data_IF_335210349079
#
_entry.id   IF_335210349079
#
_cell.length_a   1.000
_cell.length_b   1.000
_cell.length_c   1.000
_cell.angle_alpha   90.00
_cell.angle_beta   90.00
_cell.angle_gamma   90.00
#
_symmetry.space_group_name_H-M   'P 1'
#
loop_
_entity.id
_entity.type
_entity.pdbx_description
1 polymer ?
#
# COMPACT_ATOMS: atom_id res chain seq x y z
N UNK A 1 11.57 -20.07 9.05
CA UNK A 1 11.32 -19.03 10.06
C UNK A 1 11.76 -18.05 10.23
N UNK A 2 11.42 -16.64 10.41
CA UNK A 2 12.21 -15.52 10.38
C UNK A 2 11.26 -14.86 11.88
N UNK A 3 12.13 -14.26 12.90
CA UNK A 3 12.17 -14.16 14.23
C UNK A 3 11.89 -13.01 13.81
N UNK A 4 10.97 -11.63 13.97
CA UNK A 4 10.83 -10.43 13.87
C UNK A 4 11.32 -9.55 15.26
N UNK A 5 11.90 -8.68 15.16
CA UNK A 5 12.84 -7.34 15.66
C UNK A 5 12.05 -6.66 15.98
N UNK A 6 12.08 -5.90 17.15
CA UNK A 6 10.61 -4.66 17.77
C UNK A 6 11.90 -3.38 17.12
N UNK A 7 11.21 -2.34 16.36
CA UNK A 7 11.33 -1.03 16.30
C UNK A 7 11.21 -0.21 17.87
N UNK A 8 12.08 0.76 17.99
CA UNK A 8 11.41 1.73 18.86
C UNK A 8 10.63 2.51 18.39
N UNK A 9 9.62 3.24 19.60
CA UNK A 9 8.84 4.09 19.37
C UNK A 9 9.25 4.98 18.28
N UNK A 10 9.86 5.66 18.64
CA UNK A 10 10.48 6.86 17.15
C UNK A 10 10.53 6.19 15.90
N UNK A 11 11.58 4.86 15.76
CA UNK A 11 11.29 4.28 14.37
C UNK A 11 9.95 3.87 14.14
N UNK A 12 9.04 3.27 14.66
CA UNK A 12 7.75 2.92 14.36
C UNK A 12 6.77 4.34 13.87
N UNK A 13 7.28 5.44 15.10
CA UNK A 13 6.42 6.59 13.65
C UNK A 13 7.14 7.19 13.07
N UNK A 14 8.11 7.34 12.65
CA UNK A 14 9.08 7.49 11.12
C UNK A 14 8.28 6.67 10.37
N UNK A 15 7.96 4.88 10.16
CA UNK A 15 8.08 4.80 9.00
C UNK A 15 6.14 4.89 8.78
N UNK A 16 5.32 4.75 10.35
CA UNK A 16 4.05 5.04 9.80
C UNK A 16 3.56 6.50 9.32
N UNK A 17 4.74 7.43 9.42
CA UNK A 17 4.77 8.71 9.02
C UNK A 17 4.77 8.47 7.33
N UNK A 18 5.89 8.01 7.05
CA UNK A 18 6.09 7.74 5.46
C UNK A 18 5.13 6.93 5.37
N UNK A 19 4.52 5.32 5.59
CA UNK A 19 3.46 5.38 4.69
C UNK A 19 2.32 5.64 4.69
N UNK A 20 1.88 6.81 5.57
CA UNK A 20 0.99 7.12 5.18
C UNK A 20 1.14 8.44 4.45
N UNK A 21 2.41 8.87 4.21
CA UNK A 21 2.59 9.91 3.27
C UNK A 21 2.33 9.28 1.66
N UNK A 22 2.56 8.06 1.88
CA UNK A 22 2.79 7.17 0.52
C UNK A 22 1.06 6.76 0.05
N UNK A 23 0.38 6.12 1.19
CA UNK A 23 -0.84 6.60 0.30
C UNK A 23 -1.62 7.81 0.42
N UNK A 24 -0.96 8.95 0.95
CA UNK A 24 -1.26 10.38 0.95
C UNK A 24 -1.24 10.92 -0.99
N UNK A 25 -0.33 10.54 -1.31
CA UNK A 25 0.62 10.41 -2.46
C UNK A 25 -0.48 10.10 -3.67
N UNK A 26 -0.94 8.46 -3.55
CA UNK A 26 -1.68 8.01 -3.94
C UNK A 26 -3.16 8.35 -3.70
N UNK A 27 -3.77 8.83 -3.11
CA UNK A 27 -4.99 9.71 -2.55
C UNK A 27 -5.12 10.30 -3.61
N UNK A 28 -4.16 12.12 -3.71
CA UNK A 28 -3.60 12.90 -4.26
C UNK A 28 -3.99 12.66 -5.80
N UNK A 29 -3.18 11.70 -5.84
CA UNK A 29 -3.31 11.40 -7.85
C UNK A 29 -4.81 10.75 -8.06
N UNK A 30 -5.08 9.66 -7.51
CA UNK A 30 -6.47 9.08 -8.19
C UNK A 30 -7.43 10.33 -8.00
N UNK A 31 -7.91 11.00 -6.84
CA UNK A 31 -8.48 12.05 -6.52
C UNK A 31 -8.34 13.75 -7.98
N UNK A 32 -7.11 13.39 -8.36
CA UNK A 32 -7.48 14.54 -9.43
C UNK A 32 -7.65 13.83 -11.01
N UNK A 33 -7.77 13.00 -10.92
CA UNK A 33 -7.99 11.62 -12.27
C UNK A 33 -9.68 11.90 -12.65
N UNK A 34 -10.23 11.34 -11.35
CA UNK A 34 -11.60 11.71 -11.55
C UNK A 34 -12.29 13.23 -12.55
N UNK A 35 -11.91 14.40 -11.97
CA UNK A 35 -12.55 15.02 -12.99
C UNK A 35 -12.30 14.70 -14.07
N UNK A 36 -11.25 14.70 -14.75
CA UNK A 36 -10.83 14.09 -16.30
C UNK A 36 -11.17 12.63 -16.60
N UNK A 37 -11.50 12.00 -16.27
CA UNK A 37 -12.54 11.07 -16.88
C UNK A 37 -13.67 11.41 -16.66
N UNK A 38 -14.66 12.33 -15.54
CA UNK A 38 -15.65 12.86 -15.81
C UNK A 38 -15.69 13.77 -17.56
N UNK A 39 -15.06 14.47 -17.56
CA UNK A 39 -14.99 15.67 -18.58
C UNK A 39 -15.00 14.67 -20.01
N UNK A 40 -13.90 13.63 -20.37
CA UNK A 40 -12.92 12.58 -21.19
C UNK A 40 -14.94 12.01 -21.52
N UNK A 41 -15.35 11.84 -20.27
CA UNK A 41 -16.77 10.77 -21.16
C UNK A 41 -17.50 11.59 -21.56
N UNK A 42 -18.49 12.94 -20.94
CA UNK A 42 -19.25 13.81 -21.90
C UNK A 42 -18.74 14.11 -22.58
N UNK A 43 -17.29 14.71 -23.09
CA UNK A 43 -17.21 15.15 -24.67
C UNK A 43 -17.28 13.95 -25.24
N UNK A 44 -16.68 12.48 -25.09
CA UNK A 44 -16.56 11.37 -26.18
C UNK A 44 -18.43 11.23 -26.11
N UNK A 45 -19.48 11.73 -25.30
CA UNK A 45 -20.88 10.97 -25.73
C UNK A 45 -21.32 11.94 -26.20
N UNK A 46 -21.02 13.04 -25.96
CA UNK A 46 -21.22 14.51 -27.04
C UNK A 46 -20.65 14.40 -28.84
N UNK A 47 -19.52 13.99 -28.97
CA UNK A 47 -19.37 13.78 -30.04
C UNK A 47 -19.69 12.51 -31.28
N UNK A 48 -19.57 11.50 -30.34
CA UNK A 48 -20.57 10.05 -30.55
C UNK A 48 -22.53 9.91 -29.72
N UNK A 49 -23.26 10.42 -30.55
CA UNK A 49 -24.88 10.46 -29.71
C UNK A 49 -25.18 9.04 -30.07
N UNK A 50 -24.82 8.62 -31.23
CA UNK A 50 -25.42 7.25 -31.23
C UNK A 50 -24.96 6.12 -30.26
N UNK A 51 -23.48 6.33 -29.24
CA UNK A 51 -23.59 5.73 -28.61
C UNK A 51 -23.10 5.92 -27.21
N UNK A 52 -23.81 6.88 -26.91
CA UNK A 52 -23.81 7.66 -25.55
C UNK A 52 -23.91 6.88 -24.42
N UNK A 53 -25.39 6.24 -24.49
CA UNK A 53 -25.59 5.28 -23.56
C UNK A 53 -24.56 4.55 -23.07
N UNK A 54 -23.88 3.70 -24.05
CA UNK A 54 -22.64 2.91 -23.41
C UNK A 54 -21.00 3.96 -23.15
N UNK A 55 -20.94 4.51 -23.39
CA UNK A 55 -20.00 5.94 -22.90
C UNK A 55 -20.33 6.27 -21.42
N UNK A 56 -21.74 6.55 -21.83
CA UNK A 56 -22.23 7.01 -20.18
C UNK A 56 -21.87 5.60 -19.29
N UNK A 57 -22.37 4.95 -19.39
CA UNK A 57 -22.22 3.67 -18.41
C UNK A 57 -20.47 2.83 -18.20
N UNK A 58 -19.68 3.68 -19.45
CA UNK A 58 -18.26 2.80 -19.09
C UNK A 58 -17.53 3.86 -18.38
N UNK A 59 -17.85 5.69 -18.42
CA UNK A 59 -17.60 6.29 -17.56
C UNK A 59 -18.11 6.08 -16.04
N UNK A 60 -19.23 5.67 -16.06
CA UNK A 60 -20.09 5.80 -14.66
C UNK A 60 -18.90 4.65 -13.93
N UNK A 61 -18.67 3.44 -14.59
CA UNK A 61 -17.93 2.41 -14.01
C UNK A 61 -16.92 2.31 -13.81
N UNK A 62 -15.83 3.68 -14.58
CA UNK A 62 -15.03 3.72 -14.30
C UNK A 62 -14.64 4.44 -13.28
N UNK A 63 -15.77 5.73 -13.16
CA UNK A 63 -15.40 6.94 -12.02
C UNK A 63 -15.74 6.03 -11.18
N UNK A 64 -16.71 5.41 -10.68
CA UNK A 64 -16.82 4.22 -9.60
C UNK A 64 -15.47 3.61 -9.06
N UNK A 65 -14.88 2.84 -9.91
CA UNK A 65 -13.85 1.94 -9.42
C UNK A 65 -12.82 3.20 -9.22
N UNK A 66 -12.75 4.69 -9.59
CA UNK A 66 -11.73 5.16 -9.14
C UNK A 66 -11.76 6.10 -7.75
N UNK A 67 -13.19 6.21 -7.44
CA UNK A 67 -13.80 6.38 -6.25
C UNK A 67 -13.71 5.40 -5.09
N UNK A 68 -13.92 4.05 -5.47
CA UNK A 68 -13.48 2.92 -4.32
C UNK A 68 -12.31 2.93 -4.04
N UNK A 69 -11.03 3.29 -4.88
CA UNK A 69 -9.61 3.45 -5.17
C UNK A 69 -9.55 4.05 -3.77
N UNK A 70 -9.75 5.39 -4.07
CA UNK A 70 -9.69 6.70 -3.34
C UNK A 70 -9.53 6.84 -2.07
N UNK A 71 -11.03 6.22 -2.12
CA UNK A 71 -11.77 6.08 -0.75
C UNK A 71 -10.89 4.61 0.17
N UNK A 72 -9.95 3.37 -0.60
CA UNK A 72 -9.34 2.74 0.34
C UNK A 72 -7.86 3.44 0.42
N UNK A 73 -7.71 4.57 -0.23
CA UNK A 73 -6.24 4.90 0.53
C UNK A 73 -6.61 5.52 1.33
N UNK A 74 -7.63 6.59 1.27
CA UNK A 74 -7.56 7.50 2.64
C UNK A 74 -8.03 6.78 3.54
N UNK A 75 -9.10 5.48 3.53
CA UNK A 75 -8.84 4.71 5.15
C UNK A 75 -7.72 4.05 5.25
N UNK A 76 -7.37 3.81 4.43
CA UNK A 76 -5.49 3.38 5.22
C UNK A 76 -4.82 4.25 5.76
N UNK A 77 -5.27 5.73 5.23
CA UNK A 77 -3.79 7.29 5.31
C UNK A 77 -4.66 7.09 6.68
N UNK A 78 -6.05 6.97 7.08
CA UNK A 78 -6.35 7.88 8.23
C UNK A 78 -6.13 6.58 9.27
N UNK A 79 -6.33 5.23 9.05
CA UNK A 79 -5.94 4.33 10.24
C UNK A 79 -4.39 4.27 10.25
N UNK A 80 -3.34 4.98 9.70
CA UNK A 80 -1.98 4.94 9.92
C UNK A 80 -1.81 6.43 11.01
N UNK A 81 -2.48 7.16 10.59
CA UNK A 81 -2.11 8.63 11.50
C UNK A 81 -2.02 8.23 13.07
N UNK A 82 -2.92 7.77 13.66
CA UNK A 82 -2.23 6.96 15.20
C UNK A 82 -0.99 7.11 15.21
N UNK A 83 -0.50 7.58 16.35
CA UNK A 83 0.93 6.92 16.86
C UNK A 83 0.84 5.51 17.18
N UNK A 84 1.27 4.65 17.06
CA UNK A 84 1.22 3.27 17.58
C UNK A 84 1.10 3.14 19.11
N UNK A 85 0.93 2.84 19.77
CA UNK A 85 0.70 2.36 21.32
C UNK A 85 1.80 1.46 21.74
N UNK A 86 1.68 0.42 20.10
CA UNK A 86 2.85 -0.73 20.67
C UNK A 86 3.93 -0.71 19.49
N UNK A 87 5.32 -0.70 19.32
CA UNK A 87 6.51 -0.71 18.25
C UNK A 87 6.14 -1.36 17.79
N UNK A 88 6.38 -1.15 16.06
CA UNK A 88 6.09 -2.06 15.04
C UNK A 88 7.34 -3.14 15.51
N UNK A 89 7.43 -4.04 14.42
CA UNK A 89 8.31 -5.46 14.00
C UNK A 89 8.82 -5.83 12.81
N UNK A 90 9.89 -5.85 12.94
CA UNK A 90 10.77 -5.94 11.27
C UNK A 90 11.60 -7.27 11.29
N UNK A 91 11.84 -7.81 9.75
CA UNK A 91 13.19 -8.29 9.92
C UNK A 91 13.27 -8.10 8.25
N UNK A 92 14.71 -8.81 7.85
CA UNK A 92 15.08 -8.65 6.45
C UNK A 92 15.12 -9.75 5.71
N UNK A 93 14.69 -10.30 5.09
CA UNK A 93 14.68 -11.84 4.35
C UNK A 93 14.60 -11.81 2.67
N UNK A 94 15.34 -12.87 1.98
CA UNK A 94 15.73 -13.05 0.79
C UNK A 94 13.91 -13.05 0.49
N UNK A 95 14.09 -12.10 -1.13
CA UNK A 95 13.35 -12.27 -1.68
C UNK A 95 12.86 -13.32 -2.78
N UNK A 96 11.91 -14.59 -2.93
CA UNK A 96 11.79 -15.64 -2.53
C UNK A 96 10.19 -15.01 -3.71
N UNK A 97 10.05 -15.06 -4.59
CA UNK A 97 8.56 -14.92 -5.22
C UNK A 97 7.74 -16.79 -5.74
N UNK A 98 6.17 -16.54 -5.17
CA UNK A 98 5.31 -17.22 -4.88
C UNK A 98 5.82 -18.38 -3.98
N UNK A 99 6.27 -18.09 -3.03
CA UNK A 99 6.70 -18.69 -1.64
C UNK A 99 6.29 -17.72 -0.43
N UNK A 100 6.00 -18.45 0.35
CA UNK A 100 5.19 -17.76 1.24
C UNK A 100 5.96 -17.92 2.62
N UNK A 101 6.63 -16.71 2.94
CA UNK A 101 7.97 -16.15 4.67
C UNK A 101 7.02 -16.54 5.90
N UNK A 102 6.78 -17.59 6.33
CA UNK A 102 6.95 -17.58 8.11
C UNK A 102 7.34 -16.94 8.80
N UNK A 103 7.10 -16.13 9.66
CA UNK A 103 7.33 -15.11 10.10
C UNK A 103 6.77 -15.46 11.64
N UNK A 104 7.72 -15.30 12.95
CA UNK A 104 7.14 -15.38 14.32
C UNK A 104 7.26 -14.09 14.92
N UNK A 105 6.52 -13.16 15.60
CA UNK A 105 6.24 -12.02 15.90
C UNK A 105 7.17 -12.32 17.59
N UNK A 106 7.79 -11.37 18.16
CA UNK A 106 8.12 -11.07 19.72
C UNK A 106 7.62 -11.40 20.73
N UNK A 107 6.11 -11.51 20.39
CA UNK A 107 4.85 -12.16 21.51
C UNK A 107 5.00 -13.94 21.02
N UNK A 108 5.11 -14.40 19.95
CA UNK A 108 5.39 -15.86 19.82
C UNK A 108 3.97 -16.13 18.53
N UNK A 109 3.70 -15.09 17.80
CA UNK A 109 2.43 -15.08 17.00
C UNK A 109 3.11 -15.25 15.86
N UNK A 110 2.56 -16.70 15.20
CA UNK A 110 2.97 -16.94 13.78
C UNK A 110 2.23 -15.95 12.60
N UNK A 111 3.12 -15.19 11.76
CA UNK A 111 2.29 -14.70 10.47
C UNK A 111 3.01 -15.30 9.49
N UNK A 112 2.03 -15.30 8.26
CA UNK A 112 2.33 -15.36 7.03
C UNK A 112 2.23 -14.20 5.88
N UNK A 113 3.73 -14.06 5.19
CA UNK A 113 3.78 -12.96 4.36
C UNK A 113 3.97 -13.86 2.80
N UNK A 114 3.68 -13.35 2.02
CA UNK A 114 3.58 -14.28 0.41
C UNK A 114 4.02 -12.72 -0.30
N UNK A 115 5.21 -12.99 -0.91
CA UNK A 115 5.83 -12.27 -2.32
C UNK A 115 5.08 -12.59 -3.61
N UNK A 116 4.18 -11.69 -3.84
CA UNK A 116 3.16 -11.90 -4.80
C UNK A 116 4.06 -11.22 -6.44
N UNK A 117 3.88 -12.20 -7.43
CA UNK A 117 4.57 -11.62 -8.51
C UNK A 117 4.09 -10.48 -8.92
N UNK A 118 3.65 -9.33 -8.68
CA UNK A 118 2.79 -8.34 -8.77
C UNK A 118 3.87 -6.97 -8.39
N UNK A 119 4.88 -8.28 -6.75
CA UNK A 119 5.96 -7.45 -6.35
C UNK A 119 6.86 -7.08 -6.89
N UNK A 120 7.13 -7.96 -7.99
CA UNK A 120 8.02 -8.33 -8.59
C UNK A 120 9.32 -7.35 -9.32
N UNK A 121 8.06 -6.02 -9.79
CA UNK A 121 8.53 -4.75 -9.93
C UNK A 121 9.14 -3.58 -8.90
N UNK A 122 9.13 -4.23 -7.56
CA UNK A 122 9.18 -3.18 -6.49
C UNK A 122 10.58 -4.01 -5.66
N UNK A 123 10.53 -5.21 -6.04
CA UNK A 123 12.48 -5.93 -5.64
C UNK A 123 12.82 -6.13 -6.72
N UNK A 124 13.12 -5.72 -8.15
CA UNK A 124 13.42 -5.75 -9.44
C UNK A 124 14.43 -6.35 -9.13
N UNK A 125 15.39 -5.61 -8.61
CA UNK A 125 16.95 -5.92 -8.25
C UNK A 125 17.59 -5.95 -6.95
N UNK A 126 16.74 -6.43 -5.54
CA UNK A 126 16.97 -6.43 -4.88
C UNK A 126 17.00 -8.06 -4.04
N UNK A 127 18.12 -8.66 -3.29
CA UNK A 127 18.20 -9.90 -3.04
C UNK A 127 17.32 -10.27 -1.93
N UNK A 128 16.92 -9.05 -0.98
CA UNK A 128 16.03 -9.27 0.33
C UNK A 128 15.57 -8.34 0.32
N UNK A 129 14.34 -8.27 1.00
CA UNK A 129 13.25 -7.34 1.13
C UNK A 129 13.30 -7.38 2.82
N UNK A 130 12.67 -5.87 2.88
CA UNK A 130 12.26 -5.76 4.70
C UNK A 130 11.27 -5.91 4.71
N UNK A 131 10.59 -6.58 5.70
CA UNK A 131 8.76 -6.90 6.03
C UNK A 131 8.61 -6.12 7.21
N UNK A 132 7.68 -5.86 7.55
CA UNK A 132 7.63 -4.61 8.35
C UNK A 132 6.08 -5.15 9.03
N UNK A 133 5.63 -5.99 10.24
CA UNK A 133 4.32 -5.87 10.97
C UNK A 133 4.22 -4.94 11.70
N UNK A 134 3.17 -4.10 11.64
CA UNK A 134 2.22 -3.24 12.57
C UNK A 134 1.35 -4.00 13.39
N UNK A 135 1.66 -4.33 14.82
CA UNK A 135 0.94 -5.18 15.52
C UNK A 135 -0.87 -4.18 15.90
N UNK A 136 -0.82 -2.98 15.92
CA UNK A 136 -2.23 -2.30 16.08
C UNK A 136 -3.05 -2.30 14.85
N UNK A 137 -2.87 -2.92 13.55
CA UNK A 137 -3.32 -2.75 12.64
C UNK A 137 -3.37 -4.28 12.15
N UNK A 138 -2.61 -5.19 12.69
CA UNK A 138 -2.21 -6.51 12.21
C UNK A 138 -1.29 -7.15 10.96
N UNK A 139 -1.15 -5.88 10.06
CA UNK A 139 -0.91 -5.74 8.57
C UNK A 139 0.59 -6.00 8.93
N UNK A 140 1.02 -6.69 7.45
CA UNK A 140 2.14 -7.10 6.84
C UNK A 140 2.57 -5.90 5.79
N UNK A 141 3.75 -5.54 6.00
CA UNK A 141 4.02 -4.75 4.60
C UNK A 141 5.68 -4.89 4.35
N UNK A 142 5.56 -5.11 2.86
CA UNK A 142 7.23 -5.53 2.53
C UNK A 142 7.54 -4.39 2.15
N UNK A 143 9.06 -3.65 2.10
CA UNK A 143 9.09 -2.85 1.90
C UNK A 143 10.54 -2.94 1.25
N UNK A 144 11.48 -1.92 0.60
CA UNK A 144 12.70 -1.86 0.04
C UNK A 144 13.84 -1.74 1.48
N UNK A 145 14.90 -2.71 1.38
CA UNK A 145 15.71 -2.69 2.70
C UNK A 145 16.73 -1.57 2.35
N UNK A 146 16.39 -0.44 1.91
CA UNK A 146 17.07 0.82 2.07
C UNK A 146 16.17 1.69 3.11
N UNK A 147 14.94 1.34 3.17
CA UNK A 147 14.31 2.15 3.95
C UNK A 147 14.40 2.29 5.59
N UNK A 148 15.12 1.20 6.03
CA UNK A 148 15.52 0.55 7.32
C UNK A 148 16.45 1.32 7.87
N UNK A 149 17.42 1.70 6.90
CA UNK A 149 18.90 2.96 7.28
C UNK A 149 17.97 4.50 7.23
N UNK A 150 16.66 4.32 6.95
CA UNK A 150 16.38 5.85 6.61
C UNK A 150 15.43 5.85 7.91
N UNK A 151 14.64 4.54 8.46
CA UNK A 151 14.27 4.21 9.57
C UNK A 151 15.14 4.47 11.07
N UNK A 152 16.26 4.12 10.96
CA UNK A 152 17.43 3.72 12.70
C UNK A 152 17.87 4.91 12.19
N UNK A 153 18.13 5.65 10.95
CA UNK A 153 19.06 7.14 11.06
C UNK A 153 17.93 8.14 11.98
#
# INVERSE_FOLDING_TARGET
MYELKKLNLKQSEKYMTYKCNEYGKHYKKFSRIIPVVVIITLVAAFLVPAQAKVIYALGVAITAGLFFMVYSYYKQMVSLKEVPSIPCEYVVTPVKYNERVQLKTTKGEDLLFAFVEKSRSIYKNEKEALIIYVPESGHVYGEHVALLKDIKG
#
